data_IF_063658747905
#
_entry.id   IF_063658747905
#
_cell.length_a   1.000
_cell.length_b   1.000
_cell.length_c   1.000
_cell.angle_alpha   90.00
_cell.angle_beta   90.00
_cell.angle_gamma   90.00
#
_symmetry.space_group_name_H-M   'P 1'
#
loop_
_entity.id
_entity.type
_entity.pdbx_description
1 polymer ?
#
# COMPACT_ATOMS: atom_id res chain seq x y z
N UNK A 1 -7.60 -25.02 -42.33
CA UNK A 1 -7.38 -24.50 -41.34
C UNK A 1 -7.31 -22.69 -40.94
N UNK A 2 -6.38 -22.63 -41.96
CA UNK A 2 -6.13 -20.47 -42.53
C UNK A 2 -7.49 -20.36 -43.05
N UNK A 3 -8.17 -21.06 -44.07
CA UNK A 3 -9.52 -20.39 -44.31
C UNK A 3 -10.54 -20.71 -43.77
N UNK A 4 -10.72 -20.57 -42.54
CA UNK A 4 -11.54 -20.39 -41.58
C UNK A 4 -10.85 -19.52 -40.52
N UNK A 5 -9.82 -18.84 -40.63
CA UNK A 5 -9.26 -17.95 -39.73
C UNK A 5 -9.81 -16.80 -40.53
N UNK A 6 -9.20 -17.14 -42.31
CA UNK A 6 -9.23 -15.65 -43.10
C UNK A 6 -11.25 -15.21 -43.08
N UNK A 7 -11.93 -16.44 -42.96
CA UNK A 7 -13.57 -16.33 -43.33
C UNK A 7 -13.89 -15.99 -41.47
N UNK A 8 -13.35 -16.01 -40.41
CA UNK A 8 -13.66 -15.46 -39.02
C UNK A 8 -12.96 -14.87 -38.55
N UNK A 9 -11.86 -14.38 -39.54
CA UNK A 9 -11.49 -13.16 -38.68
C UNK A 9 -11.92 -11.95 -38.11
N UNK A 10 -12.69 -11.53 -38.53
CA UNK A 10 -13.53 -10.33 -37.26
C UNK A 10 -14.04 -10.75 -36.21
N UNK A 11 -14.87 -11.95 -36.51
CA UNK A 11 -15.47 -12.48 -35.17
C UNK A 11 -14.28 -12.96 -33.84
N UNK A 12 -12.87 -13.67 -34.50
CA UNK A 12 -11.78 -14.01 -33.94
C UNK A 12 -11.49 -12.57 -32.79
N UNK A 13 -11.29 -11.32 -34.23
CA UNK A 13 -11.03 -10.00 -33.49
C UNK A 13 -11.70 -9.06 -32.12
N UNK A 14 -12.96 -9.68 -32.24
CA UNK A 14 -14.01 -9.00 -31.48
C UNK A 14 -13.67 -9.97 -30.04
N UNK A 15 -13.91 -11.15 -29.81
CA UNK A 15 -13.59 -12.12 -29.00
C UNK A 15 -12.26 -11.99 -28.16
N UNK A 16 -11.31 -11.71 -28.48
CA UNK A 16 -9.64 -11.08 -28.41
C UNK A 16 -9.79 -9.61 -27.50
N UNK A 17 -10.88 -9.25 -28.31
CA UNK A 17 -10.80 -7.67 -27.76
C UNK A 17 -11.88 -7.60 -26.33
N UNK A 18 -12.53 -8.40 -25.97
CA UNK A 18 -13.56 -8.85 -24.81
C UNK A 18 -12.34 -9.96 -23.91
N UNK A 19 -11.69 -10.58 -24.20
CA UNK A 19 -10.94 -10.90 -23.33
C UNK A 19 -9.62 -10.13 -22.81
N UNK A 20 -9.10 -9.30 -23.75
CA UNK A 20 -8.36 -8.38 -22.85
C UNK A 20 -8.96 -7.84 -22.47
N UNK A 21 -10.50 -6.90 -22.42
CA UNK A 21 -10.93 -6.00 -21.99
C UNK A 21 -11.41 -6.79 -20.45
N UNK A 22 -11.67 -7.98 -20.08
CA UNK A 22 -11.98 -9.12 -19.07
C UNK A 22 -11.16 -8.50 -18.53
N UNK A 23 -9.95 -8.76 -18.78
CA UNK A 23 -8.43 -8.92 -17.85
C UNK A 23 -8.05 -7.65 -17.39
N UNK A 24 -8.54 -6.71 -18.12
CA UNK A 24 -8.28 -5.48 -17.79
C UNK A 24 -8.71 -4.74 -16.66
N UNK A 25 -10.33 -5.18 -16.65
CA UNK A 25 -11.22 -5.13 -15.57
C UNK A 25 -11.30 -6.28 -13.85
N UNK A 26 -10.77 -6.96 -14.08
CA UNK A 26 -9.88 -8.02 -13.44
C UNK A 26 -8.82 -7.37 -12.57
N UNK A 27 -7.85 -6.75 -13.52
CA UNK A 27 -6.65 -5.76 -12.73
C UNK A 27 -7.17 -4.94 -12.16
N UNK A 28 -7.92 -3.81 -12.65
CA UNK A 28 -8.40 -2.72 -12.21
C UNK A 28 -9.58 -2.98 -10.49
N UNK A 29 -10.08 -4.01 -10.35
CA UNK A 29 -11.12 -4.65 -9.24
C UNK A 29 -9.95 -4.91 -8.72
N UNK A 30 -8.50 -5.47 -8.39
CA UNK A 30 -7.66 -5.80 -7.70
C UNK A 30 -7.19 -5.34 -7.42
N UNK A 31 -6.44 -3.30 -7.93
CA UNK A 31 -6.33 -2.60 -7.61
C UNK A 31 -6.64 -1.88 -6.19
N UNK A 32 -7.92 -1.70 -5.98
CA UNK A 32 -8.63 -1.35 -4.81
C UNK A 32 -8.48 0.12 -5.61
N UNK A 33 -8.59 0.45 -6.77
CA UNK A 33 -8.85 1.94 -7.04
C UNK A 33 -10.01 2.28 -6.55
N UNK A 34 -10.02 3.74 -6.87
CA UNK A 34 -11.63 4.71 -5.83
C UNK A 34 -12.49 3.96 -6.82
N UNK A 35 -13.69 3.41 -6.29
CA UNK A 35 -14.46 2.42 -6.73
C UNK A 35 -15.42 3.31 -7.84
N UNK A 36 -15.35 4.84 -7.48
CA UNK A 36 -16.30 5.45 -8.99
C UNK A 36 -15.60 5.78 -10.07
N UNK A 37 -14.01 5.64 -9.96
CA UNK A 37 -12.82 6.02 -11.39
C UNK A 37 -13.30 4.43 -12.11
N UNK A 38 -13.07 3.51 -11.03
CA UNK A 38 -13.12 1.72 -11.95
C UNK A 38 -14.62 1.90 -12.62
N UNK A 39 -15.65 2.15 -11.82
CA UNK A 39 -16.98 2.09 -12.94
C UNK A 39 -16.68 2.43 -13.95
N UNK A 40 -16.35 3.72 -14.15
CA UNK A 40 -16.39 4.93 -15.18
C UNK A 40 -15.79 4.14 -16.35
N UNK A 41 -14.39 3.70 -16.52
CA UNK A 41 -13.32 2.52 -17.11
C UNK A 41 -13.94 1.24 -17.65
N UNK A 42 -14.83 0.41 -16.93
CA UNK A 42 -15.62 -0.52 -16.71
C UNK A 42 -16.70 -0.35 -17.65
N UNK A 43 -17.67 0.19 -17.54
CA UNK A 43 -18.52 1.01 -18.43
C UNK A 43 -17.92 1.59 -19.87
N UNK A 44 -16.69 2.31 -19.90
CA UNK A 44 -16.18 2.03 -20.97
C UNK A 44 -15.05 1.39 -21.93
N UNK A 45 -15.17 0.26 -21.38
CA UNK A 45 -14.26 -1.14 -21.75
C UNK A 45 -15.38 -2.03 -22.25
N UNK A 46 -16.68 -1.80 -21.93
CA UNK A 46 -18.22 -2.61 -22.22
C UNK A 46 -18.58 -1.97 -23.31
N UNK A 47 -19.18 -0.89 -23.42
CA UNK A 47 -19.77 -0.02 -24.29
C UNK A 47 -19.38 0.52 -25.63
N UNK A 48 -17.48 0.23 -25.57
CA UNK A 48 -16.59 1.04 -26.51
C UNK A 48 -15.50 0.09 -26.77
N UNK A 49 -15.79 -1.06 -27.47
CA UNK A 49 -14.87 -2.24 -28.07
C UNK A 49 -13.78 -1.28 -28.32
N UNK A 50 -12.23 -2.17 -28.46
CA UNK A 50 -11.52 -1.27 -29.05
C UNK A 50 -10.56 -0.20 -28.40
N UNK A 51 -11.64 1.29 -28.85
CA UNK A 51 -11.56 2.32 -27.88
C UNK A 51 -11.48 2.27 -26.93
N UNK A 52 -12.16 1.51 -25.75
CA UNK A 52 -12.28 1.40 -24.24
C UNK A 52 -10.88 1.05 -24.09
N UNK A 53 -10.17 0.45 -24.59
CA UNK A 53 -8.79 0.06 -24.06
C UNK A 53 -8.09 1.16 -24.42
N UNK A 54 -7.72 1.94 -25.56
CA UNK A 54 -7.45 2.93 -25.62
C UNK A 54 -7.88 3.76 -24.73
N UNK A 55 -8.72 4.35 -24.01
CA UNK A 55 -9.14 5.01 -23.35
C UNK A 55 -8.61 4.69 -21.74
N UNK A 56 -8.83 3.36 -21.38
CA UNK A 56 -8.06 2.72 -20.36
C UNK A 56 -6.39 2.62 -20.52
N UNK A 57 -5.90 2.57 -21.29
CA UNK A 57 -4.29 3.02 -20.80
C UNK A 57 -3.96 4.06 -20.79
N UNK A 58 -4.78 5.17 -21.67
CA UNK A 58 -4.27 6.38 -21.47
C UNK A 58 -4.90 7.36 -20.27
N UNK A 59 -5.61 6.83 -19.30
CA UNK A 59 -6.41 7.45 -18.52
C UNK A 59 -6.90 6.57 -17.30
N UNK A 60 -6.73 5.53 -17.46
CA UNK A 60 -6.49 4.67 -16.62
C UNK A 60 -6.05 3.55 -15.34
N UNK A 61 -4.41 3.81 -15.87
CA UNK A 61 -3.44 3.67 -15.12
C UNK A 61 -2.91 5.10 -14.52
N UNK A 62 -3.05 5.22 -13.11
CA UNK A 62 -2.50 5.78 -12.11
C UNK A 62 -1.13 6.00 -12.17
N UNK A 63 -0.29 5.81 -12.95
CA UNK A 63 1.41 5.90 -13.00
C UNK A 63 1.96 6.86 -12.47
N UNK A 64 1.04 8.07 -12.38
CA UNK A 64 2.42 8.88 -11.49
C UNK A 64 2.55 8.56 -9.87
N UNK A 65 0.97 8.31 -9.37
CA UNK A 65 1.09 7.59 -8.00
C UNK A 65 1.40 6.76 -7.43
N UNK A 66 1.90 5.30 -8.31
CA UNK A 66 2.55 4.58 -7.77
C UNK A 66 3.76 5.04 -7.90
N UNK A 67 4.42 5.66 -9.05
CA UNK A 67 6.05 6.20 -8.56
C UNK A 67 6.02 7.46 -7.88
N UNK A 68 5.41 8.21 -7.24
CA UNK A 68 5.29 8.91 -5.91
C UNK A 68 5.85 7.80 -4.76
N UNK A 69 4.62 7.15 -4.69
CA UNK A 69 4.65 6.41 -3.55
C UNK A 69 6.01 5.26 -3.40
N UNK A 70 6.21 4.57 -4.38
CA UNK A 70 7.45 4.24 -4.08
C UNK A 70 8.59 4.59 -4.20
N UNK A 71 8.86 5.94 -4.83
CA UNK A 71 9.94 7.10 -4.04
C UNK A 71 9.90 7.21 -2.81
N UNK A 72 8.49 8.03 -2.11
CA UNK A 72 8.89 8.04 -1.05
C UNK A 72 8.76 6.76 0.41
N UNK A 73 8.50 5.39 -0.53
CA UNK A 73 8.38 4.37 0.75
C UNK A 73 10.08 4.18 0.74
N UNK A 74 10.64 4.50 -0.72
CA UNK A 74 12.13 3.94 0.00
C UNK A 74 12.93 4.79 0.87
N UNK A 75 12.67 6.72 0.68
CA UNK A 75 12.81 7.26 1.28
C UNK A 75 12.88 7.01 3.04
N UNK A 76 11.50 6.97 3.14
CA UNK A 76 11.13 6.58 4.60
C UNK A 76 11.69 5.42 5.35
N UNK A 77 11.95 4.09 4.19
CA UNK A 77 12.71 2.83 4.74
C UNK A 77 14.26 3.29 5.42
N UNK A 78 14.59 4.33 4.69
CA UNK A 78 16.27 4.91 5.14
C UNK A 78 16.34 5.64 6.17
N UNK A 79 15.28 6.39 6.35
CA UNK A 79 15.33 6.98 7.52
C UNK A 79 15.34 6.30 8.73
N UNK A 80 13.78 5.23 8.49
CA UNK A 80 13.61 4.21 9.51
C UNK A 80 15.00 3.56 10.08
N UNK A 81 15.64 2.59 8.73
CA UNK A 81 17.09 1.97 9.14
C UNK A 81 17.80 2.86 10.04
N UNK A 82 18.05 4.24 9.61
CA UNK A 82 18.71 4.99 10.54
C UNK A 82 18.67 5.21 11.96
N UNK A 83 17.46 5.63 11.86
CA UNK A 83 17.14 5.39 13.57
C UNK A 83 16.90 3.96 13.93
N UNK A 84 16.84 3.02 13.42
CA UNK A 84 16.72 2.00 13.79
C UNK A 84 18.06 1.34 14.37
N UNK A 85 18.96 1.57 13.19
CA UNK A 85 20.55 1.15 13.78
C UNK A 85 21.29 1.64 15.21
N UNK A 86 20.66 3.24 15.72
CA UNK A 86 20.99 3.99 16.51
C UNK A 86 20.04 3.46 17.94
N UNK A 87 18.81 2.54 17.53
CA UNK A 87 17.96 2.30 18.66
C UNK A 87 17.98 1.03 18.89
N UNK A 88 18.98 0.03 18.19
CA UNK A 88 18.99 -1.42 17.87
C UNK A 88 19.43 -1.97 19.82
N UNK A 89 18.54 -2.74 20.13
CA UNK A 89 19.10 -3.11 21.42
C UNK A 89 20.27 -4.52 21.66
N UNK A 90 20.99 -4.00 22.64
CA UNK A 90 22.58 -5.24 22.45
C UNK A 90 21.23 -6.50 22.85
N UNK A 91 22.18 -7.40 22.23
CA UNK A 91 21.37 -8.96 22.81
C UNK A 91 21.21 -9.15 24.47
N UNK A 92 22.70 -8.11 25.06
CA UNK A 92 22.71 -8.14 25.91
C UNK A 92 21.10 -8.03 26.75
N UNK A 93 20.79 -6.71 26.40
CA UNK A 93 19.68 -6.03 26.67
C UNK A 93 18.52 -6.73 26.80
N UNK A 94 18.06 -7.52 25.37
CA UNK A 94 17.07 -7.91 24.95
C UNK A 94 16.97 -9.41 26.20
N UNK A 95 18.17 -10.03 26.29
CA UNK A 95 18.07 -10.85 27.58
C UNK A 95 17.39 -10.50 28.68
N UNK A 96 18.20 -9.51 29.62
CA UNK A 96 17.24 -9.04 30.49
C UNK A 96 15.48 -8.44 30.61
N UNK A 97 15.75 -7.74 29.01
CA UNK A 97 14.03 -7.84 29.24
C UNK A 97 13.43 -8.86 28.80
N UNK A 98 13.89 -9.96 28.41
CA UNK A 98 13.36 -11.33 28.41
C UNK A 98 12.75 -11.89 29.59
N UNK A 99 14.08 -11.85 30.61
CA UNK A 99 13.74 -12.13 32.35
C UNK A 99 13.05 -10.86 32.74
N UNK A 100 12.28 -10.22 32.26
CA UNK A 100 11.88 -9.38 32.86
C UNK A 100 10.08 -9.57 32.45
N UNK A 101 9.60 -9.91 31.45
CA UNK A 101 8.38 -9.08 30.64
C UNK A 101 7.45 -10.68 30.78
N UNK A 102 8.02 -11.61 31.28
CA UNK A 102 7.35 -13.38 31.10
C UNK A 102 6.33 -13.44 30.25
N UNK A 103 5.46 -13.39 30.48
CA UNK A 103 4.45 -13.21 29.48
C UNK A 103 4.35 -12.39 27.89
N UNK A 104 4.72 -11.50 28.40
CA UNK A 104 4.96 -10.45 27.02
C UNK A 104 6.16 -10.83 26.26
N UNK A 105 6.85 -11.03 26.29
CA UNK A 105 8.02 -12.04 25.03
C UNK A 105 7.81 -12.28 24.21
N UNK A 106 6.70 -12.82 23.81
CA UNK A 106 6.55 -13.16 22.61
C UNK A 106 5.98 -11.57 21.86
N UNK A 107 5.43 -10.61 22.92
CA UNK A 107 5.16 -8.97 21.71
C UNK A 107 6.41 -8.72 21.45
N UNK A 108 7.64 -8.83 22.68
CA UNK A 108 8.91 -8.31 22.41
C UNK A 108 9.80 -9.00 21.17
N UNK A 109 9.49 -10.29 21.19
CA UNK A 109 9.80 -10.91 20.06
C UNK A 109 8.96 -10.75 18.48
N UNK A 110 7.98 -10.34 18.90
CA UNK A 110 7.01 -10.04 17.40
C UNK A 110 7.98 -8.82 16.85
N UNK A 111 8.04 -7.63 17.45
CA UNK A 111 8.02 -6.51 17.45
C UNK A 111 9.62 -6.32 16.86
N UNK A 112 10.39 -7.02 17.37
CA UNK A 112 12.42 -7.02 17.20
C UNK A 112 12.08 -7.81 15.55
N UNK A 113 11.59 -9.28 15.43
CA UNK A 113 11.29 -9.35 14.19
C UNK A 113 10.16 -8.94 13.16
N UNK A 114 10.34 -7.15 13.17
CA UNK A 114 9.58 -6.68 11.98
C UNK A 114 10.76 -5.46 12.05
N UNK A 115 11.55 -5.65 10.96
CA UNK A 115 12.52 -4.32 10.51
C UNK A 115 12.21 -3.32 10.88
N UNK A 116 11.08 -2.38 10.57
CA UNK A 116 10.69 -1.15 10.54
C UNK A 116 9.96 -0.97 12.22
N UNK A 117 9.62 -1.95 13.41
CA UNK A 117 9.66 -1.54 14.73
C UNK A 117 10.79 -2.00 15.53
N UNK A 118 11.02 -1.20 16.44
CA UNK A 118 11.87 -1.02 17.72
C UNK A 118 11.77 -1.16 19.00
N UNK A 119 12.14 -1.74 20.04
CA UNK A 119 11.51 -1.86 21.11
C UNK A 119 12.37 -0.69 21.65
N UNK A 120 11.61 0.93 22.04
CA UNK A 120 12.55 1.56 22.68
C UNK A 120 12.37 1.23 24.58
N UNK A 121 13.10 1.70 25.01
CA UNK A 121 12.80 1.55 26.66
C UNK A 121 13.42 2.58 27.04
N UNK A 122 12.63 3.01 28.58
CA UNK A 122 12.58 4.10 29.76
C UNK A 122 11.57 5.69 29.09
N UNK A 123 10.83 4.95 28.16
CA UNK A 123 9.67 6.31 27.14
C UNK A 123 9.72 6.81 28.32
N UNK A 124 8.90 8.19 28.78
CA UNK A 124 8.29 9.15 28.94
C UNK A 124 6.98 9.14 29.04
N UNK A 125 5.77 8.34 29.53
CA UNK A 125 4.68 8.36 28.77
C UNK A 125 3.72 9.45 29.92
N UNK A 126 3.00 9.86 29.07
CA UNK A 126 1.65 10.82 29.77
C UNK A 126 0.28 10.10 28.99
N UNK A 127 -0.39 9.51 29.85
CA UNK A 127 -1.70 8.87 29.40
C UNK A 127 -2.94 10.22 29.79
N UNK A 128 -3.15 10.38 27.96
CA UNK A 128 -4.27 11.33 27.96
C UNK A 128 -5.91 11.04 27.82
N UNK A 129 -6.57 10.80 28.29
CA UNK A 129 -7.84 10.43 28.62
C UNK A 129 -9.05 11.30 28.38
N UNK A 130 -9.58 11.43 27.24
CA UNK A 130 -10.81 12.54 26.48
C UNK A 130 -9.92 12.96 25.26
N UNK A 131 -10.32 13.58 24.70
CA UNK A 131 -10.27 14.31 23.55
C UNK A 131 -9.81 15.61 23.62
N UNK A 132 -11.07 16.74 24.47
CA UNK A 132 -10.48 18.01 24.72
C UNK A 132 -9.12 18.04 24.66
N UNK A 133 -8.02 17.37 26.35
CA UNK A 133 -6.89 17.55 26.38
C UNK A 133 -5.63 17.06 25.19
N UNK A 134 -6.27 16.34 24.46
CA UNK A 134 -5.09 15.89 23.68
C UNK A 134 -5.65 17.03 22.46
N UNK A 135 -6.43 17.77 22.25
CA UNK A 135 -6.38 18.46 20.99
C UNK A 135 -5.89 20.33 21.44
N UNK A 136 -5.99 20.26 22.58
CA UNK A 136 -5.44 21.35 23.73
C UNK A 136 -3.36 21.05 23.48
N UNK A 137 -3.21 20.07 24.01
CA UNK A 137 -1.96 19.57 24.18
C UNK A 137 -1.28 19.52 22.76
N UNK A 138 -1.97 19.00 21.92
CA UNK A 138 -1.17 18.87 19.91
C UNK A 138 -1.05 20.30 19.91
N UNK A 139 -2.25 21.30 19.90
CA UNK A 139 -1.91 22.31 18.86
C UNK A 139 -1.34 23.01 19.87
N UNK A 140 -0.85 23.33 21.18
CA UNK A 140 0.20 23.78 21.88
C UNK A 140 1.38 23.72 21.20
N UNK A 141 1.87 21.94 21.37
CA UNK A 141 2.93 21.05 20.94
C UNK A 141 3.48 21.76 19.29
N UNK A 142 2.31 21.86 18.58
CA UNK A 142 2.29 22.34 16.78
C UNK A 142 2.56 23.70 17.01
N UNK A 143 2.15 24.90 17.99
CA UNK A 143 2.71 26.38 18.00
C UNK A 143 3.94 26.45 18.76
N UNK A 144 4.69 24.99 19.37
CA UNK A 144 6.17 25.04 19.95
C UNK A 144 7.03 24.40 18.75
N UNK A 145 6.58 23.82 17.95
CA UNK A 145 7.43 23.35 16.94
C UNK A 145 8.19 24.13 15.61
#
# INVERSE_FOLDING_TARGET
MLEYIKHNWWSILIIFNYLVAASAVITVILKNLNPTKTLSYIVVLVFFPFLGLIVYYLFGQEYRKNKIFSKKGIVNKNVIKTVNKELELSQNQFNKIENYLDEKVKLVKLLHSNENELLTLNNDIEIIINGNDKFEKLLADINQA
#
